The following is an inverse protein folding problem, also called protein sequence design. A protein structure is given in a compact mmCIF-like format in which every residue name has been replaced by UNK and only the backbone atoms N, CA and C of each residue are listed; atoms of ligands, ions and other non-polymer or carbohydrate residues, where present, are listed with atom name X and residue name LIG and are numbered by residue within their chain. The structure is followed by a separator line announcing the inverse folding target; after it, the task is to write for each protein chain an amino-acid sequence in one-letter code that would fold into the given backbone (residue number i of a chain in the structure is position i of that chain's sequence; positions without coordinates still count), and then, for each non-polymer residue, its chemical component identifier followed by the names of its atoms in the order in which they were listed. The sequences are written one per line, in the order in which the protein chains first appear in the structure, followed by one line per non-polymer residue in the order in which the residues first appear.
data_IF_082480326580
#
_entry.id   IF_082480326580
#
_cell.length_a   1.000
_cell.length_b   1.000
_cell.length_c   1.000
_cell.angle_alpha   90.00
_cell.angle_beta   90.00
_cell.angle_gamma   90.00
#
_symmetry.space_group_name_H-M   'P 1'
#
loop_
_entity.id
_entity.type
_entity.pdbx_description
1 polymer ?
#
# COMPACT_ATOMS: atom_id res chain seq x y z
N UNK A 1 9.21 -19.17 -24.05
CA UNK A 1 7.53 -19.37 -23.95
C UNK A 1 7.49 -20.66 -23.58
N UNK A 2 7.62 -20.70 -22.14
CA UNK A 2 6.68 -21.55 -21.82
C UNK A 2 6.55 -21.70 -19.80
N UNK A 3 6.06 -20.17 -20.00
CA UNK A 3 5.74 -19.70 -18.27
C UNK A 3 4.34 -19.68 -18.18
N UNK A 4 3.51 -19.02 -19.46
CA UNK A 4 2.35 -18.43 -19.04
C UNK A 4 1.03 -19.79 -19.33
N UNK A 5 1.35 -20.93 -19.09
CA UNK A 5 0.18 -22.00 -19.27
C UNK A 5 0.41 -22.75 -17.87
N UNK A 6 0.67 -22.12 -17.06
CA UNK A 6 0.63 -22.74 -15.51
C UNK A 6 -0.30 -21.66 -14.37
N UNK A 7 -0.77 -20.67 -14.80
CA UNK A 7 -1.59 -19.56 -13.73
C UNK A 7 -3.04 -19.36 -14.56
N UNK A 8 -3.19 -20.61 -15.37
CA UNK A 8 -4.67 -20.98 -15.77
C UNK A 8 -5.82 -22.03 -14.83
N UNK A 9 -4.67 -22.68 -14.14
CA UNK A 9 -4.82 -24.24 -13.23
C UNK A 9 -5.85 -23.74 -11.88
N UNK A 10 -5.85 -22.84 -11.41
CA UNK A 10 -6.87 -22.72 -9.74
C UNK A 10 -7.79 -21.93 -9.81
N UNK A 11 -7.93 -21.30 -10.53
CA UNK A 11 -9.59 -20.27 -10.87
C UNK A 11 -10.62 -21.77 -11.36
N UNK A 12 -10.71 -22.66 -11.32
CA UNK A 12 -11.15 -23.64 -11.57
C UNK A 12 -11.79 -24.55 -10.35
N UNK A 13 -13.39 -24.37 -10.54
CA UNK A 13 -14.09 -25.25 -9.13
C UNK A 13 -13.84 -24.81 -7.90
N UNK A 14 -14.30 -23.61 -7.42
CA UNK A 14 -15.40 -23.06 -6.65
C UNK A 14 -15.95 -22.38 -7.58
N UNK A 15 -17.25 -22.41 -7.32
CA UNK A 15 -18.92 -21.57 -7.58
C UNK A 15 -18.59 -20.42 -6.96
N UNK A 16 -17.70 -19.19 -7.63
CA UNK A 16 -17.67 -17.89 -6.80
C UNK A 16 -18.51 -17.21 -7.61
N UNK A 17 -20.10 -17.31 -7.34
CA UNK A 17 -20.91 -16.37 -7.90
C UNK A 17 -20.58 -15.62 -8.96
N UNK A 18 -21.51 -15.08 -10.01
CA UNK A 18 -21.35 -13.95 -10.52
C UNK A 18 -20.72 -12.73 -10.38
N UNK A 19 -21.67 -11.98 -9.88
CA UNK A 19 -20.84 -10.87 -8.84
C UNK A 19 -19.59 -10.79 -8.46
N UNK A 20 -18.99 -11.90 -7.53
CA UNK A 20 -17.58 -11.71 -7.17
C UNK A 20 -16.56 -12.38 -8.36
N UNK A 21 -17.30 -12.69 -8.98
CA UNK A 21 -16.41 -12.90 -10.50
C UNK A 21 -15.97 -11.36 -11.64
N UNK A 22 -17.25 -10.59 -11.05
CA UNK A 22 -17.53 -9.31 -12.05
C UNK A 22 -16.19 -8.96 -11.09
N UNK A 23 -16.79 -8.26 -9.79
CA UNK A 23 -15.71 -8.00 -8.65
C UNK A 23 -13.92 -7.92 -8.57
N UNK A 24 -13.69 -9.34 -8.98
CA UNK A 24 -12.28 -9.78 -9.05
C UNK A 24 -11.72 -9.97 -10.47
N UNK A 25 -12.29 -9.40 -11.31
CA UNK A 25 -12.15 -8.57 -12.64
C UNK A 25 -11.66 -7.66 -12.62
N UNK A 26 -12.42 -6.91 -12.19
CA UNK A 26 -12.20 -5.21 -11.90
C UNK A 26 -11.33 -5.30 -11.26
N UNK A 27 -10.87 -5.35 -10.11
CA UNK A 27 -9.38 -5.79 -9.26
C UNK A 27 -8.07 -5.91 -10.28
N UNK A 28 -8.79 -6.58 -11.17
CA UNK A 28 -7.24 -7.36 -11.98
C UNK A 28 -7.47 -6.18 -13.22
N UNK A 29 -8.54 -5.95 -13.81
CA UNK A 29 -8.52 -4.80 -14.94
C UNK A 29 -8.90 -3.21 -14.65
N UNK A 30 -8.88 -2.68 -13.45
CA UNK A 30 -8.79 -1.67 -12.97
C UNK A 30 -8.29 -0.32 -13.84
N UNK A 31 -9.30 0.76 -14.39
CA UNK A 31 -9.11 0.92 -16.07
C UNK A 31 -7.69 1.89 -16.15
N UNK A 32 -7.69 1.46 -17.17
CA UNK A 32 -6.53 2.31 -18.62
C UNK A 32 -7.28 3.19 -19.40
N UNK A 33 -8.35 3.68 -18.71
CA UNK A 33 -9.58 4.31 -19.61
C UNK A 33 -9.60 6.38 -19.67
N UNK A 34 -8.78 6.28 -19.07
CA UNK A 34 -8.16 8.18 -19.52
C UNK A 34 -6.20 7.86 -19.64
N UNK A 35 -5.70 7.91 -20.86
CA UNK A 35 -5.14 8.24 -21.58
C UNK A 35 -4.86 9.61 -21.58
N UNK A 36 -3.72 9.86 -20.34
CA UNK A 36 -3.21 11.40 -19.86
C UNK A 36 -2.31 11.90 -21.73
N UNK A 37 -1.74 12.57 -21.64
CA UNK A 37 -0.72 13.26 -21.97
C UNK A 37 0.48 12.02 -21.47
N UNK A 38 1.01 10.94 -22.41
CA UNK A 38 2.17 10.03 -21.24
C UNK A 38 2.82 10.92 -20.87
N UNK A 39 3.92 12.40 -21.15
CA UNK A 39 4.53 13.05 -20.78
C UNK A 39 4.34 13.81 -19.14
N UNK A 40 3.01 13.68 -18.66
CA UNK A 40 2.43 14.23 -17.60
C UNK A 40 2.55 13.19 -16.72
N UNK A 41 2.35 11.71 -16.55
CA UNK A 41 2.05 10.96 -15.72
C UNK A 41 3.17 9.85 -15.41
N UNK A 42 4.80 10.87 -16.13
CA UNK A 42 5.84 10.28 -16.34
C UNK A 42 6.91 10.87 -15.41
N UNK A 43 6.52 12.00 -14.74
CA UNK A 43 7.41 13.09 -14.55
C UNK A 43 6.76 13.38 -12.62
N UNK A 44 7.29 12.76 -11.56
CA UNK A 44 7.23 13.24 -10.37
C UNK A 44 6.43 14.73 -9.98
N UNK A 45 5.05 14.57 -9.16
CA UNK A 45 5.06 15.63 -9.17
C UNK A 45 6.04 16.76 -7.99
N UNK A 46 5.94 18.21 -7.91
CA UNK A 46 6.29 18.79 -6.75
C UNK A 46 6.70 18.55 -5.70
N UNK A 47 7.36 18.03 -4.90
CA UNK A 47 7.66 17.71 -3.82
C UNK A 47 7.51 19.42 -2.74
N UNK A 48 6.23 19.63 -1.49
CA UNK A 48 6.14 20.91 -1.26
C UNK A 48 7.54 21.03 -0.53
N UNK A 49 7.87 22.78 -0.76
CA UNK A 49 9.03 22.86 0.32
C UNK A 49 8.55 23.29 1.70
N UNK A 50 9.44 22.59 3.07
CA UNK A 50 9.23 22.54 3.87
C UNK A 50 8.17 21.46 4.74
N UNK A 51 8.48 20.70 4.05
CA UNK A 51 7.24 19.14 4.21
C UNK A 51 8.07 18.23 5.14
N UNK A 52 7.54 16.87 5.50
CA UNK A 52 8.31 15.71 6.24
C UNK A 52 9.14 14.84 4.74
N UNK A 53 9.12 15.39 3.60
CA UNK A 53 9.42 14.84 2.67
C UNK A 53 10.17 15.76 1.67
N UNK A 54 11.40 15.86 1.16
CA UNK A 54 12.13 16.54 0.31
C UNK A 54 12.67 15.55 -1.02
N UNK A 55 13.03 16.48 -1.69
CA UNK A 55 13.77 15.82 -2.72
C UNK A 55 14.03 16.46 -3.97
N UNK A 56 15.77 15.94 -3.84
CA UNK A 56 16.96 16.36 -4.43
C UNK A 56 17.14 15.80 -5.61
N UNK A 57 16.78 16.38 -7.32
CA UNK A 57 16.74 16.09 -8.52
C UNK A 57 18.29 15.50 -8.84
N UNK A 58 19.16 14.80 -9.13
CA UNK A 58 20.47 14.83 -9.72
C UNK A 58 20.05 14.21 -10.85
N UNK A 59 21.52 14.20 -12.05
CA UNK A 59 21.64 13.68 -13.32
C UNK A 59 20.35 12.46 -13.56
N UNK A 60 20.88 11.47 -12.64
CA UNK A 60 20.12 10.31 -12.51
C UNK A 60 19.73 9.47 -11.64
N UNK A 61 19.22 10.29 -10.81
CA UNK A 61 18.68 10.18 -9.77
C UNK A 61 17.65 11.32 -9.04
N UNK A 62 16.41 10.33 -8.15
CA UNK A 62 15.69 11.18 -6.86
C UNK A 62 16.68 10.59 -5.83
N UNK A 63 17.05 11.72 -4.51
CA UNK A 63 17.34 11.67 -4.18
C UNK A 63 16.18 12.06 -2.38
N UNK A 64 15.50 11.16 -1.95
CA UNK A 64 14.52 11.31 -0.87
C UNK A 64 15.01 11.53 0.12
N UNK A 65 14.96 12.56 0.72
CA UNK A 65 14.61 12.52 2.33
C UNK A 65 13.53 12.30 3.21
N UNK A 66 13.15 11.69 3.91
CA UNK A 66 11.95 11.72 4.76
C UNK A 66 12.63 11.90 6.10
N UNK A 67 11.81 12.52 6.78
CA UNK A 67 11.33 12.79 8.22
C UNK A 67 10.01 12.15 9.07
N UNK A 68 9.98 11.81 9.37
CA UNK A 68 8.68 10.92 10.68
C UNK A 68 8.97 11.25 12.35
N UNK A 69 7.56 11.09 12.49
CA UNK A 69 7.04 10.95 14.11
C UNK A 69 6.35 9.15 13.93
N UNK A 70 6.99 8.43 15.14
CA UNK A 70 6.02 7.28 15.05
C UNK A 70 4.96 7.58 15.92
N UNK A 71 4.09 6.80 16.34
CA UNK A 71 3.01 6.85 17.43
C UNK A 71 3.84 6.85 18.69
N UNK A 72 5.23 6.34 19.10
CA UNK A 72 5.78 6.92 20.50
C UNK A 72 6.09 7.80 20.29
N UNK A 73 5.90 8.55 19.55
CA UNK A 73 6.45 10.45 19.69
C UNK A 73 8.08 10.53 19.58
N UNK A 74 9.03 8.97 18.57
CA UNK A 74 10.21 9.45 18.27
C UNK A 74 10.21 9.84 16.85
N UNK A 75 11.17 10.86 16.80
CA UNK A 75 11.84 11.16 15.21
C UNK A 75 12.42 10.32 14.53
N UNK A 76 12.41 10.53 13.38
CA UNK A 76 13.21 9.65 12.53
C UNK A 76 13.51 10.09 11.27
N UNK A 77 14.52 9.99 11.01
CA UNK A 77 15.28 10.36 9.67
C UNK A 77 15.88 9.48 8.52
N UNK A 78 15.41 9.35 7.56
CA UNK A 78 15.96 8.61 6.30
C UNK A 78 16.32 9.24 4.85
N UNK A 79 17.11 8.73 4.58
CA UNK A 79 17.48 9.18 3.37
C UNK A 79 17.72 8.19 1.93
N UNK A 80 17.08 7.99 0.62
CA UNK A 80 16.98 7.15 -0.34
C UNK A 80 17.09 7.74 -1.27
N UNK A 81 17.73 7.09 -2.31
CA UNK A 81 17.84 7.32 -4.02
C UNK A 81 17.49 6.02 -4.37
N UNK A 82 16.82 6.64 -5.53
CA UNK A 82 16.20 5.81 -6.45
C UNK A 82 16.56 6.30 -7.90
N UNK A 83 17.15 5.56 -8.39
CA UNK A 83 17.02 5.95 -9.91
C UNK A 83 16.27 6.29 -11.06
N UNK A 84 16.64 7.54 -11.84
CA UNK A 84 15.27 7.91 -12.50
C UNK A 84 14.84 7.50 -13.53
N UNK A 85 15.41 6.27 -13.68
CA UNK A 85 14.69 5.04 -14.91
C UNK A 85 13.62 4.15 -14.56
N UNK A 86 14.00 3.81 -13.16
CA UNK A 86 13.02 3.18 -11.96
C UNK A 86 11.78 3.54 -12.09
N UNK A 87 11.56 4.93 -11.58
CA UNK A 87 10.36 5.61 -11.85
C UNK A 87 10.19 5.62 -13.03
N UNK A 88 10.58 6.43 -14.15
CA UNK A 88 9.97 6.30 -15.05
C UNK A 88 9.35 4.95 -15.58
N UNK A 89 10.16 3.88 -15.62
CA UNK A 89 9.82 2.60 -15.65
C UNK A 89 8.55 2.20 -15.25
N UNK A 90 8.10 2.53 -14.16
CA UNK A 90 7.30 1.88 -12.96
C UNK A 90 6.03 3.06 -13.47
N UNK A 91 6.51 3.93 -13.54
CA UNK A 91 5.26 5.38 -13.95
C UNK A 91 4.63 4.40 -15.42
N UNK A 92 5.31 3.97 -16.50
CA UNK A 92 4.72 3.44 -17.56
C UNK A 92 4.71 2.18 -17.34
N UNK A 93 3.95 1.15 -16.46
CA UNK A 93 3.69 0.39 -16.05
C UNK A 93 2.69 0.07 -15.69
N UNK A 94 1.32 -0.08 -16.35
CA UNK A 94 -0.23 -0.47 -16.20
C UNK A 94 -0.30 -1.59 -14.98
N UNK A 95 -0.75 -1.64 -13.81
CA UNK A 95 -0.97 -2.05 -13.05
C UNK A 95 -2.52 -2.10 -12.31
N UNK A 96 -3.10 -3.34 -12.64
CA UNK A 96 -4.72 -3.64 -11.56
C UNK A 96 -4.35 -3.83 -10.39
N UNK A 97 -5.01 -3.18 -9.32
CA UNK A 97 -5.48 -3.67 -7.87
C UNK A 97 -3.99 -4.78 -7.45
N UNK A 98 -4.30 -5.76 -7.97
CA UNK A 98 -3.73 -6.76 -7.96
C UNK A 98 -2.50 -7.00 -8.20
N UNK A 99 -1.47 -6.67 -9.35
CA UNK A 99 -1.63 -6.31 -9.78
C UNK A 99 -0.11 -4.83 -8.98
N UNK A 100 -0.60 -4.06 -8.47
CA UNK A 100 0.39 -3.26 -7.75
C UNK A 100 0.44 -3.82 -6.43
N UNK A 101 0.01 -4.53 -5.78
CA UNK A 101 0.57 -5.55 -4.47
C UNK A 101 1.74 -6.39 -4.66
N UNK A 102 1.73 -6.90 -5.76
CA UNK A 102 2.61 -8.35 -6.14
C UNK A 102 3.76 -7.32 -6.76
N UNK A 103 3.76 -6.71 -7.42
CA UNK A 103 4.71 -5.74 -7.56
C UNK A 103 5.64 -4.95 -6.35
N UNK A 104 4.51 -4.51 -5.70
CA UNK A 104 5.03 -4.19 -4.32
C UNK A 104 5.95 -5.10 -3.19
N UNK A 105 5.45 -5.90 -3.45
CA UNK A 105 6.18 -7.45 -2.31
C UNK A 105 7.15 -7.93 -3.12
N UNK A 106 7.53 -7.60 -4.53
CA UNK A 106 9.16 -8.83 -5.41
C UNK A 106 9.91 -7.25 -5.85
N UNK A 107 9.16 -5.95 -5.30
CA UNK A 107 10.19 -4.94 -5.82
C UNK A 107 11.89 -4.65 -5.03
N UNK A 108 12.59 -4.53 -6.15
CA UNK A 108 14.11 -4.97 -5.20
C UNK A 108 14.47 -3.25 -4.79
N UNK A 109 13.85 -2.15 -5.28
CA UNK A 109 13.86 -0.74 -4.71
C UNK A 109 13.29 -0.61 -3.50
N UNK A 110 12.02 -1.48 -3.44
CA UNK A 110 11.04 -1.85 -1.93
C UNK A 110 12.07 -2.50 -1.18
N UNK A 111 12.78 -3.32 -1.55
CA UNK A 111 13.61 -4.30 -0.49
C UNK A 111 14.94 -3.30 -0.12
N UNK A 112 15.70 -2.71 -1.06
CA UNK A 112 16.64 -1.77 -0.31
C UNK A 112 16.17 -0.66 0.23
N UNK A 113 14.57 -0.43 0.29
CA UNK A 113 14.05 0.83 0.69
C UNK A 113 14.18 -0.16 2.41
N UNK A 114 13.62 -1.01 2.35
CA UNK A 114 13.04 -1.41 3.71
C UNK A 114 13.88 -2.05 4.43
N UNK A 115 15.52 -2.37 4.02
CA UNK A 115 16.51 -2.39 4.69
C UNK A 115 16.68 -1.22 5.31
N UNK A 116 17.01 -0.18 4.61
CA UNK A 116 17.37 1.32 4.77
C UNK A 116 16.35 1.96 6.00
N UNK A 117 15.10 1.64 5.88
CA UNK A 117 14.03 1.87 6.87
C UNK A 117 14.35 1.27 7.91
N UNK A 118 14.62 0.07 8.39
CA UNK A 118 15.47 -0.72 9.21
C UNK A 118 16.46 -0.27 10.02
N UNK A 119 17.56 0.57 9.11
CA UNK A 119 18.78 1.50 9.31
C UNK A 119 18.40 2.71 9.68
N UNK A 120 17.12 2.75 9.54
CA UNK A 120 17.00 5.04 9.91
C UNK A 120 17.56 5.47 11.39
N UNK A 121 17.73 6.54 11.23
CA UNK A 121 18.53 7.40 11.93
C UNK A 121 17.34 7.89 13.64
N UNK A 122 17.58 7.46 14.60
CA UNK A 122 16.72 8.49 15.54
C UNK A 122 17.32 9.85 15.86
N UNK A 123 16.42 10.67 15.79
CA UNK A 123 16.63 11.68 15.96
C UNK A 123 17.33 12.41 17.09
N UNK A 124 16.57 11.76 18.30
CA UNK A 124 16.87 12.25 19.68
C UNK A 124 18.37 11.59 20.68
N UNK A 125 19.03 12.08 21.38
CA UNK A 125 19.98 12.13 21.99
C UNK A 125 20.49 10.61 22.55
N UNK A 126 19.31 9.95 22.54
CA UNK A 126 19.24 7.92 23.40
C UNK A 126 20.10 7.43 22.60
N UNK A 127 21.69 7.77 22.49
CA UNK A 127 22.52 6.44 21.79
C UNK A 127 21.82 4.85 22.17
N UNK A 128 22.41 4.32 21.28
CA UNK A 128 22.68 2.58 20.77
C UNK A 128 21.72 1.59 21.75
N UNK A 129 20.54 1.80 21.94
CA UNK A 129 20.01 0.53 22.21
C UNK A 129 19.54 0.11 20.84
N UNK A 130 19.27 -1.50 20.69
CA UNK A 130 18.71 -1.99 19.95
C UNK A 130 17.56 -2.00 19.78
N UNK A 131 16.91 -1.51 18.08
CA UNK A 131 15.55 -1.19 18.38
C UNK A 131 14.88 -2.46 18.15
N UNK A 132 13.43 -2.37 19.16
CA UNK A 132 13.01 -3.53 19.48
C UNK A 132 12.27 -4.25 17.90
N UNK A 133 11.66 -5.22 18.37
CA UNK A 133 10.96 -5.63 17.40
C UNK A 133 9.73 -4.80 16.68
N UNK A 134 9.10 -4.78 17.84
CA UNK A 134 7.45 -3.44 17.95
C UNK A 134 8.29 -2.11 17.35
N UNK A 135 9.38 -1.69 17.89
CA UNK A 135 9.86 -0.36 17.28
C UNK A 135 9.71 -0.34 16.18
N UNK A 136 10.84 -0.90 15.50
CA UNK A 136 10.85 -1.50 13.51
C UNK A 136 9.55 -1.26 13.25
N UNK A 137 8.65 -2.21 13.74
CA UNK A 137 7.23 -2.33 13.15
C UNK A 137 6.74 -0.92 13.02
N UNK A 138 6.61 -0.21 14.46
CA UNK A 138 6.13 0.84 14.35
C UNK A 138 6.40 2.43 13.28
N UNK A 139 7.95 2.24 13.97
CA UNK A 139 8.47 2.84 12.66
C UNK A 139 8.37 2.41 11.01
N UNK A 140 8.30 1.78 10.51
CA UNK A 140 7.71 1.32 9.22
C UNK A 140 5.61 2.09 9.19
N UNK A 141 5.34 1.68 10.04
CA UNK A 141 3.67 1.81 9.85
C UNK A 141 3.91 3.78 10.01
N UNK A 142 4.78 4.48 10.95
CA UNK A 142 5.08 5.84 11.29
C UNK A 142 5.33 6.19 9.85
N UNK A 143 5.90 5.80 9.17
CA UNK A 143 6.86 6.05 7.88
C UNK A 143 5.72 6.28 6.32
N UNK A 144 5.25 5.50 6.18
CA UNK A 144 4.02 4.96 5.80
C UNK A 144 2.72 6.05 5.84
N UNK A 145 2.25 6.33 6.80
CA UNK A 145 1.35 6.87 7.47
C UNK A 145 1.39 9.24 7.78
N UNK A 146 3.44 9.35 7.51
CA UNK A 146 3.51 10.53 7.53
C UNK A 146 3.87 10.91 5.83
N UNK A 147 3.85 9.88 4.74
CA UNK A 147 3.26 10.21 3.36
C UNK A 147 2.31 11.34 3.27
N UNK A 148 1.92 12.06 2.01
CA UNK A 148 0.93 13.01 1.83
C UNK A 148 -0.27 12.33 1.56
N UNK A 149 -1.38 12.66 1.74
CA UNK A 149 -2.44 11.66 1.63
C UNK A 149 -3.34 12.21 -0.13
N UNK A 150 -3.42 11.66 -1.10
CA UNK A 150 -3.83 12.73 -2.41
C UNK A 150 -4.52 11.06 -3.01
N UNK A 151 -5.84 11.64 -3.79
CA UNK A 151 -6.47 11.01 -4.92
C UNK A 151 -5.92 11.19 -5.92
N UNK A 152 -6.09 10.16 -6.67
CA UNK A 152 -5.65 10.26 -8.21
C UNK A 152 -6.18 11.36 -8.82
N UNK A 153 -7.36 11.94 -8.71
CA UNK A 153 -7.84 13.06 -9.71
C UNK A 153 -7.18 14.15 -9.31
N UNK A 154 -6.91 14.34 -8.25
CA UNK A 154 -6.06 15.32 -7.45
C UNK A 154 -4.79 15.47 -8.22
N UNK A 155 -3.92 14.48 -8.54
CA UNK A 155 -2.68 14.35 -8.57
C UNK A 155 -1.87 13.80 -10.00
N UNK A 156 -2.83 12.96 -10.42
CA UNK A 156 -2.89 12.42 -11.93
C UNK A 156 -3.98 12.56 -13.30
N UNK A 157 -5.21 12.93 -12.60
CA UNK A 157 -5.93 13.98 -13.35
C UNK A 157 -6.75 13.16 -14.10
N UNK A 158 -6.62 11.16 -13.47
CA UNK A 158 -7.61 10.02 -13.72
C UNK A 158 -8.49 9.88 -12.76
N UNK A 159 -9.22 9.21 -12.82
CA UNK A 159 -10.50 8.52 -11.62
C UNK A 159 -9.73 7.54 -10.94
N UNK A 160 -8.94 6.59 -11.58
CA UNK A 160 -7.97 5.54 -10.58
C UNK A 160 -6.55 5.48 -11.29
N UNK A 161 -5.56 5.11 -10.15
CA UNK A 161 -4.41 5.09 -10.64
C UNK A 161 -3.51 4.30 -10.01
N UNK A 162 -3.47 3.45 -10.25
CA UNK A 162 -2.39 2.29 -8.66
C UNK A 162 -1.29 2.89 -9.32
N UNK A 163 -0.50 3.92 -8.41
CA UNK A 163 1.15 3.78 -8.09
C UNK A 163 1.52 2.45 -7.47
N UNK A 164 2.93 2.53 -8.39
CA UNK A 164 3.98 1.58 -7.40
C UNK A 164 4.70 1.96 -6.31
N UNK A 165 5.46 1.18 -5.82
CA UNK A 165 6.09 1.59 -4.56
C UNK A 165 7.19 2.79 -4.40
N UNK A 166 7.50 2.80 -5.78
CA UNK A 166 8.86 3.79 -6.62
C UNK A 166 8.15 5.07 -6.41
N UNK A 167 7.07 4.43 -7.31
CA UNK A 167 6.11 6.10 -7.29
C UNK A 167 5.99 6.69 -6.33
N UNK A 168 4.85 6.04 -5.44
CA UNK A 168 4.56 6.87 -3.78
C UNK A 168 6.27 7.21 -2.94
N UNK A 169 6.73 6.41 -3.37
CA UNK A 169 8.46 6.43 -2.41
C UNK A 169 8.41 8.09 -3.12
N UNK A 170 8.89 8.59 -4.02
CA UNK A 170 9.34 9.49 -5.12
C UNK A 170 8.11 10.70 -4.84
N UNK A 171 6.90 10.19 -5.43
CA UNK A 171 5.75 11.48 -4.90
C UNK A 171 5.94 11.88 -3.93
N UNK A 172 6.09 11.00 -2.98
CA UNK A 172 6.27 11.14 -1.19
C UNK A 172 4.96 11.21 -0.84
N UNK A 173 3.82 10.66 -1.88
CA UNK A 173 2.11 10.38 -1.40
C UNK A 173 1.59 9.38 -2.01
N UNK A 174 0.20 9.47 -2.06
CA UNK A 174 -0.54 7.98 -2.86
C UNK A 174 -2.32 8.04 -1.89
N UNK A 175 -2.68 7.75 -2.27
CA UNK A 175 -4.01 7.24 -1.43
C UNK A 175 -3.70 5.69 -0.97
N UNK A 176 -5.39 5.31 -0.38
CA UNK A 176 -4.84 4.38 0.67
C UNK A 176 -4.34 3.11 -0.47
N UNK A 177 -4.43 2.13 -1.17
CA UNK A 177 -3.91 1.67 -1.81
C UNK A 177 -2.57 1.85 -2.35
N UNK A 178 -2.11 2.84 -2.57
CA UNK A 178 -0.59 2.87 -2.89
C UNK A 178 0.22 3.25 -1.36
N UNK A 179 -0.14 3.56 -0.46
CA UNK A 179 0.15 3.37 0.79
C UNK A 179 0.16 2.37 1.67
N UNK A 180 -1.15 1.77 1.65
CA UNK A 180 -0.96 -0.21 1.86
C UNK A 180 -0.06 -0.92 0.79
N UNK A 181 -0.16 -0.75 -0.06
CA UNK A 181 1.15 -1.45 -1.30
C UNK A 181 2.49 -0.59 -0.62
N UNK A 182 2.74 0.49 -0.24
CA UNK A 182 4.35 0.46 -0.35
C UNK A 182 4.52 -0.22 1.08
N UNK A 183 3.59 0.01 2.53
CA UNK A 183 3.60 -1.05 3.49
C UNK A 183 3.69 -2.13 3.31
N UNK A 184 2.60 -2.97 2.77
CA UNK A 184 3.20 -4.59 2.34
C UNK A 184 4.36 -4.37 2.20
N UNK A 185 4.59 -3.88 0.95
CA UNK A 185 6.19 -4.12 0.52
C UNK A 185 6.98 -4.04 1.01
N UNK A 186 7.42 -3.33 2.20
CA UNK A 186 8.74 -2.56 3.18
C UNK A 186 8.65 -3.85 4.33
N UNK A 187 7.04 -4.64 4.51
CA UNK A 187 7.45 -5.45 5.46
C UNK A 187 7.04 -7.02 4.93
N UNK A 188 7.07 -6.98 3.89
CA UNK A 188 7.23 -8.49 3.34
C UNK A 188 8.46 -8.57 3.13
N UNK A 189 9.39 -7.68 2.53
CA UNK A 189 10.87 -7.69 2.23
C UNK A 189 11.60 -7.91 3.76
N UNK A 190 13.30 -8.43 3.75
CA UNK A 190 14.39 -7.82 4.58
C UNK A 190 14.63 -6.79 4.70
N UNK A 191 14.60 -6.64 6.37
CA UNK A 191 14.61 -7.52 7.27
C UNK A 191 13.66 -7.85 8.13
N UNK A 192 12.49 -7.27 7.86
CA UNK A 192 10.54 -7.10 8.35
C UNK A 192 10.59 -8.50 8.23
N UNK A 193 10.31 -8.81 6.98
CA UNK A 193 9.97 -10.60 6.26
C UNK A 193 7.96 -11.10 7.21
N UNK A 194 7.69 -10.10 7.41
CA UNK A 194 6.53 -10.43 7.50
C UNK A 194 5.22 -11.21 6.85
N UNK A 195 4.82 -12.29 6.98
CA UNK A 195 3.61 -12.19 5.61
C UNK A 195 2.56 -11.16 5.82
N UNK A 196 2.33 -10.84 4.84
CA UNK A 196 1.62 -9.63 4.86
C UNK A 196 0.02 -10.10 3.49
N UNK A 197 -1.16 -9.42 3.13
CA UNK A 197 -1.87 -9.52 2.64
C UNK A 197 -2.43 -7.91 2.59
N UNK A 198 -3.18 -7.75 1.19
CA UNK A 198 -4.20 -6.63 1.03
C UNK A 198 -5.40 -6.93 1.56
N UNK A 199 -5.68 -6.23 2.24
CA UNK A 199 -7.30 -6.13 2.94
C UNK A 199 -8.47 -5.19 2.34
N UNK A 200 -9.42 -5.49 1.56
CA UNK A 200 -10.36 -4.62 0.78
C UNK A 200 -11.48 -4.50 1.73
N UNK A 201 -11.77 -3.53 2.37
CA UNK A 201 -13.43 -3.23 2.57
C UNK A 201 -13.74 -2.21 1.47
N UNK A 202 -15.21 -2.14 1.45
CA UNK A 202 -15.57 -1.50 0.86
C UNK A 202 -14.74 0.48 0.62
N UNK A 203 -14.56 0.95 -0.99
CA UNK A 203 -13.98 2.17 -1.13
C UNK A 203 -12.77 2.36 -0.23
N UNK A 204 -12.04 1.41 0.53
CA UNK A 204 -10.87 1.58 1.28
C UNK A 204 -9.39 0.50 1.12
N UNK A 205 -8.43 0.56 1.46
CA UNK A 205 -7.72 -0.39 1.27
C UNK A 205 -7.15 -0.25 2.78
N UNK A 206 -6.32 -1.64 3.13
CA UNK A 206 -5.24 -2.19 4.63
C UNK A 206 -4.44 -2.96 3.89
N UNK A 207 -3.54 -2.85 4.63
CA UNK A 207 -2.18 -3.21 4.84
C UNK A 207 -3.19 -5.03 6.12
N UNK A 208 -2.79 -6.09 5.73
CA UNK A 208 -2.73 -7.29 6.61
C UNK A 208 -1.43 -7.67 6.77
N UNK A 209 -1.54 -8.03 8.13
CA UNK A 209 -0.12 -8.18 8.62
C UNK A 209 -0.39 -10.10 9.52
N UNK A 210 -0.16 -11.17 9.26
CA UNK A 210 -0.48 -12.27 9.59
C UNK A 210 0.00 -12.32 11.34
N UNK A 211 -1.10 -12.60 12.20
CA UNK A 211 -1.07 -12.49 13.93
C UNK A 211 0.23 -12.85 14.45
N UNK A 212 0.52 -14.37 14.17
CA UNK A 212 2.04 -15.09 14.44
C UNK A 212 2.76 -14.56 14.38
N UNK A 213 3.06 -13.15 12.91
CA UNK A 213 4.18 -12.74 12.56
C UNK A 213 4.22 -11.47 13.51
N UNK A 214 3.00 -10.57 14.47
CA UNK A 214 3.40 -9.43 15.27
C UNK A 214 4.05 -9.52 16.46
N UNK A 215 4.28 -8.61 16.77
CA UNK A 215 5.05 -8.25 18.18
C UNK A 215 4.38 -8.93 19.32
N UNK A 216 4.51 -9.50 20.35
CA UNK A 216 3.85 -9.80 21.60
C UNK A 216 2.79 -8.96 22.33
N UNK A 217 2.97 -7.56 21.93
CA UNK A 217 2.44 -6.35 21.97
C UNK A 217 1.02 -6.33 21.85
N UNK A 218 1.00 -7.08 20.39
CA UNK A 218 -0.11 -6.66 19.40
C UNK A 218 -1.16 -8.16 19.41
N UNK A 219 -0.45 -9.26 20.67
CA UNK A 219 -1.07 -10.50 20.91
C UNK A 219 -2.59 -10.66 20.72
N UNK A 220 -3.29 -9.33 21.61
CA UNK A 220 -5.06 -9.77 21.96
C UNK A 220 -5.43 -8.67 20.70
N UNK A 221 -4.74 -8.19 20.01
CA UNK A 221 -5.65 -7.39 18.89
C UNK A 221 -6.16 -8.29 17.86
N UNK A 222 -8.01 -7.49 17.82
CA UNK A 222 -8.49 -8.23 16.88
C UNK A 222 -7.68 -8.36 15.23
N UNK A 223 -8.30 -9.91 14.79
CA UNK A 223 -8.28 -10.61 13.57
C UNK A 223 -9.18 -9.89 12.71
N UNK A 224 -8.70 -10.11 11.35
CA UNK A 224 -9.76 -9.89 10.24
C UNK A 224 -10.70 -11.22 10.14
N UNK A 225 -11.62 -11.37 9.28
CA UNK A 225 -12.24 -12.42 9.22
C UNK A 225 -11.36 -13.71 8.58
N UNK A 226 -11.85 -14.89 9.11
CA UNK A 226 -10.96 -15.66 8.99
C UNK A 226 -9.62 -16.14 10.23
N UNK A 227 -9.54 -14.82 10.85
CA UNK A 227 -8.62 -15.15 12.28
C UNK A 227 -6.89 -15.45 11.80
N UNK A 228 -6.90 -14.79 10.75
CA UNK A 228 -5.17 -14.84 10.49
C UNK A 228 -4.56 -13.70 10.23
N UNK A 229 -5.00 -12.52 10.15
CA UNK A 229 -4.63 -11.03 9.97
C UNK A 229 -5.06 -10.31 10.65
N UNK A 230 -3.88 -9.24 10.77
CA UNK A 230 -4.19 -8.65 11.50
C UNK A 230 -4.41 -7.17 10.94
N UNK A 231 -5.56 -6.04 10.93
CA UNK A 231 -5.42 -4.92 10.17
C UNK A 231 -4.05 -4.01 10.58
N UNK A 232 -3.84 -2.97 9.56
CA UNK A 232 -2.88 -2.14 9.78
C UNK A 232 -3.62 -0.46 8.87
N UNK A 233 -3.98 0.46 9.19
CA UNK A 233 -4.57 1.46 8.73
C UNK A 233 -3.55 2.18 7.96
N UNK A 234 -3.07 2.34 6.55
CA UNK A 234 -1.99 3.24 6.58
C UNK A 234 -1.98 4.55 6.44
N UNK A 235 -3.58 4.69 6.20
CA UNK A 235 -3.07 6.32 5.68
C UNK A 235 -3.64 7.45 7.38
N UNK A 236 -4.20 6.78 8.36
CA UNK A 236 -4.98 7.70 9.18
C UNK A 236 -3.88 7.45 10.70
N UNK A 237 -3.96 7.67 11.64
CA UNK A 237 -3.82 7.44 13.01
C UNK A 237 -4.33 6.06 13.80
N UNK A 238 -5.07 5.35 13.15
CA UNK A 238 -5.81 4.33 14.15
C UNK A 238 -4.94 3.52 14.51
N UNK A 239 -5.20 2.36 15.77
CA UNK A 239 -4.65 2.03 16.32
C UNK A 239 -4.43 0.55 15.01
N UNK A 240 -3.07 -0.16 15.48
CA UNK A 240 -2.91 -1.32 15.07
C UNK A 240 -4.34 -2.54 15.28
N UNK A 241 -4.77 -2.99 14.34
CA UNK A 241 -6.17 -3.79 14.72
C UNK A 241 -7.47 -3.10 14.46
N UNK A 242 -7.45 -2.05 14.40
CA UNK A 242 -8.89 -0.78 13.86
C UNK A 242 -9.22 -1.17 12.54
N UNK A 243 -10.25 -1.52 12.26
CA UNK A 243 -10.89 -2.04 11.11
C UNK A 243 -12.41 -2.07 10.65
N UNK A 244 -13.33 -1.97 12.29
CA UNK A 244 -14.67 -2.76 12.26
C UNK A 244 -15.31 -1.89 11.66
N UNK A 245 -15.32 0.01 10.73
CA UNK A 245 -15.95 0.72 10.64
C UNK A 245 -16.71 -0.11 9.42
N UNK A 246 -16.59 -0.93 8.95
CA UNK A 246 -16.97 -1.33 7.53
C UNK A 246 -16.63 -3.13 7.24
N UNK A 247 -17.54 -4.01 6.07
CA UNK A 247 -17.11 -5.03 5.98
C UNK A 247 -15.82 -5.56 5.25
N UNK A 248 -15.21 -6.39 5.92
CA UNK A 248 -14.18 -6.95 4.91
C UNK A 248 -14.61 -7.71 3.45
N UNK A 249 -14.75 -7.40 2.76
CA UNK A 249 -14.97 -7.71 1.05
C UNK A 249 -13.94 -8.75 0.88
N UNK A 250 -12.64 -8.65 0.45
CA UNK A 250 -11.58 -9.43 0.29
C UNK A 250 -10.29 -9.44 0.90
N UNK A 251 -9.32 -10.30 1.25
CA UNK A 251 -8.57 -10.82 2.00
C UNK A 251 -7.59 -11.41 0.83
N UNK A 252 -6.62 -10.41 0.07
CA UNK A 252 -5.52 -11.34 -0.57
C UNK A 252 -4.40 -11.55 -0.46
N UNK A 253 -3.40 -12.68 -0.71
CA UNK A 253 -1.66 -12.75 -0.33
C UNK A 253 -1.52 -13.19 -2.02
N UNK A 254 -0.98 -14.59 -2.05
CA UNK A 254 -0.41 -15.63 -2.64
C UNK A 254 -2.02 -16.07 -3.82
N UNK A 255 -3.60 -15.60 -3.30
CA UNK A 255 -4.86 -15.93 -4.01
C UNK A 255 -5.71 -15.41 -3.16
N UNK A 256 -6.55 -15.58 -2.89
CA UNK A 256 -7.71 -15.38 -2.27
C UNK A 256 -7.86 -16.07 -1.03
N UNK A 257 -7.70 -15.55 0.31
CA UNK A 257 -7.70 -15.71 1.52
C UNK A 257 -9.25 -15.59 1.93
N UNK A 258 -9.74 -14.54 1.96
CA UNK A 258 -11.10 -14.44 2.47
C UNK A 258 -11.88 -13.53 1.37
N UNK A 259 -13.16 -14.05 1.39
CA UNK A 259 -14.04 -13.42 0.53
C UNK A 259 -15.71 -13.07 1.32
N UNK A 260 -16.15 -11.95 1.46
CA UNK A 260 -17.55 -11.99 1.48
C UNK A 260 -18.59 -11.15 0.30
N UNK A 261 -19.18 -13.05 0.13
CA UNK A 261 -19.68 -12.34 -1.20
C UNK A 261 -21.08 -11.92 -0.58
N UNK A 262 -22.01 -11.61 0.04
CA UNK A 262 -23.07 -11.14 0.69
C UNK A 262 -22.79 -9.44 0.72
N UNK A 263 -21.55 -8.76 1.29
CA UNK A 263 -21.10 -7.72 1.44
C UNK A 263 -20.73 -7.15 0.32
N UNK A 264 -19.55 -8.10 -1.24
CA UNK A 264 -19.44 -7.76 -2.59
C UNK A 264 -20.82 -7.66 -2.72
N UNK A 265 -21.61 -8.28 -2.65
CA UNK A 265 -23.14 -7.93 -3.62
C UNK A 265 -23.65 -6.72 -3.31
N UNK A 266 -24.01 -6.18 -1.27
CA UNK A 266 -23.94 -5.16 -1.06
C UNK A 266 -23.12 -3.63 -1.95
N UNK A 267 -21.78 -3.84 -1.50
CA UNK A 267 -21.32 -2.75 -2.25
C UNK A 267 -21.18 -2.84 -3.62
N UNK A 268 -21.37 -3.99 -4.27
CA UNK A 268 -21.88 -3.77 -5.93
C UNK A 268 -23.18 -3.18 -6.43
N UNK A 269 -23.44 -3.20 -5.56
CA UNK A 269 -25.01 -2.79 -5.59
C UNK A 269 -24.68 -0.92 -5.14
N UNK A 270 -24.21 -0.25 -4.43
CA UNK A 270 -23.94 0.71 -4.33
C UNK A 270 -22.96 1.62 -5.66
N UNK A 271 -22.01 0.77 -5.93
CA UNK A 271 -21.00 1.27 -7.33
C UNK A 271 -21.98 1.16 -8.38
N UNK A 272 -22.96 0.47 -8.51
CA UNK A 272 -23.64 0.58 -10.01
C UNK A 272 -24.26 2.03 -10.00
N UNK A 273 -24.97 2.34 -8.63
CA UNK A 273 -25.96 3.75 -7.87
C UNK A 273 -24.77 4.86 -8.30
N UNK A 274 -23.20 4.62 -7.86
CA UNK A 274 -22.64 5.89 -8.25
C UNK A 274 -21.20 5.50 -8.02
N UNK A 275 -20.67 5.25 -9.69
CA UNK A 275 -19.63 4.69 -10.61
C UNK A 275 -18.37 5.45 -9.60
N UNK A 276 -18.50 6.77 -9.31
CA UNK A 276 -16.96 7.45 -8.10
C UNK A 276 -16.83 7.30 -7.23
N UNK A 277 -17.62 5.85 -6.35
CA UNK A 277 -17.00 5.78 -4.84
C UNK A 277 -16.29 4.56 -4.57
N UNK A 278 -15.81 4.35 -5.64
CA UNK A 278 -14.01 3.85 -5.50
C UNK A 278 -12.93 4.70 -4.57
N UNK A 279 -13.21 5.94 -4.22
CA UNK A 279 -12.43 6.55 -3.89
C UNK A 279 -13.25 7.75 -2.43
N UNK A 280 -14.48 7.47 -2.51
CA UNK A 280 -15.20 8.47 -1.26
C UNK A 280 -15.66 8.02 0.09
N UNK A 281 -14.69 7.12 0.54
CA UNK A 281 -14.41 6.63 2.02
C UNK A 281 -13.83 7.32 2.60
N UNK A 282 -12.64 7.92 2.16
CA UNK A 282 -11.67 8.82 3.21
C UNK A 282 -11.93 9.99 3.64
N UNK A 283 -12.63 10.41 2.36
CA UNK A 283 -13.23 12.17 2.55
C UNK A 283 -14.35 11.97 4.15
N UNK A 284 -15.09 11.24 4.86
CA UNK A 284 -15.84 11.27 5.81
C UNK A 284 -15.27 11.00 7.31
N UNK A 285 -14.20 10.62 7.78
CA UNK A 285 -13.79 11.07 8.96
C UNK A 285 -12.19 11.94 9.56
N UNK A 286 -12.66 13.30 9.06
CA UNK A 286 -10.98 14.16 9.84
C UNK A 286 -12.10 14.23 10.99
#
# INVERSE_FOLDING_TARGET
MKRRSLLEKVIDRIAIGAGVSVFLSELRESYAAVSPDSNATTKPPRVGTGGLVSREVTESRYVMTYEWTDRLQRRWRSTFALDRTAYSEAAQEHHGYLGGFETAKTSRDVERFAARLAAADLMTEDAARPISRTARLERAIGFVRSLGYTTDIDSKGVPDYVRTAEETLVDGRGDCEDLAYLLIGILSNPPFEYRTATVIPPGHMLAGVHGDDLPAVYADTPTLPGNRYVAIESVTSRPVGSFQDDPVLLIYNDGIEYVDRSAIAEATGDVLRNPSEFQTIADLRG
#
